data_IF_176237813771
#
_entry.id   IF_176237813771
#
_cell.length_a   1.000
_cell.length_b   1.000
_cell.length_c   1.000
_cell.angle_alpha   90.00
_cell.angle_beta   90.00
_cell.angle_gamma   90.00
#
_symmetry.space_group_name_H-M   'P 1'
#
loop_
_entity.id
_entity.type
_entity.pdbx_description
1 polymer ?
#
# COMPACT_ATOMS: atom_id res chain seq x y z
N UNK A 1 -7.06 -24.19 -21.40
CA UNK A 1 -7.09 -22.71 -22.87
C UNK A 1 -5.40 -21.76 -22.15
N UNK A 2 -4.39 -21.56 -24.00
CA UNK A 2 -3.19 -21.30 -23.53
C UNK A 2 -3.42 -19.89 -22.99
N UNK A 3 -2.99 -19.38 -21.93
CA UNK A 3 -2.77 -17.39 -21.68
C UNK A 3 -2.18 -16.99 -22.55
N UNK A 4 -2.35 -16.25 -23.21
CA UNK A 4 -1.80 -15.08 -24.11
C UNK A 4 -0.55 -14.34 -22.89
N UNK A 5 0.56 -14.34 -23.36
CA UNK A 5 2.03 -13.50 -22.59
C UNK A 5 1.70 -12.28 -22.22
N UNK A 6 0.68 -12.13 -22.25
CA UNK A 6 0.25 -10.24 -22.16
C UNK A 6 0.11 -10.06 -20.59
N UNK A 7 0.84 -9.41 -19.81
CA UNK A 7 1.01 -9.06 -18.64
C UNK A 7 0.00 -8.51 -18.27
N UNK A 8 -0.31 -7.94 -16.65
CA UNK A 8 -1.28 -7.02 -16.31
C UNK A 8 -1.23 -5.55 -16.54
N UNK A 9 -2.16 -5.34 -17.69
CA UNK A 9 -1.85 -3.52 -17.91
C UNK A 9 -2.23 -2.54 -16.95
N UNK A 10 -3.25 -3.43 -15.62
CA UNK A 10 -3.05 -1.67 -14.39
C UNK A 10 -1.82 -2.15 -13.26
N UNK A 11 -1.58 -3.38 -13.36
CA UNK A 11 -0.04 -3.27 -12.37
C UNK A 11 1.07 -2.38 -13.46
N UNK A 12 1.33 -2.90 -14.65
CA UNK A 12 2.56 -2.86 -15.24
C UNK A 12 2.66 -1.69 -15.88
N UNK A 13 1.71 -0.62 -16.43
CA UNK A 13 1.77 0.53 -16.89
C UNK A 13 1.31 1.28 -15.73
N UNK A 14 2.22 2.28 -15.60
CA UNK A 14 1.99 3.78 -15.25
C UNK A 14 0.89 4.57 -15.94
N UNK A 15 -0.27 5.68 -15.50
CA UNK A 15 -0.73 6.37 -15.56
C UNK A 15 0.08 7.94 -15.99
N UNK A 16 -0.41 8.21 -17.30
CA UNK A 16 0.49 9.79 -17.95
C UNK A 16 0.62 10.79 -16.05
N UNK A 17 1.65 11.58 -16.41
CA UNK A 17 1.95 12.25 -15.37
C UNK A 17 1.12 13.46 -14.41
N UNK A 18 0.61 13.25 -13.18
CA UNK A 18 -0.40 14.93 -12.76
C UNK A 18 0.41 16.23 -13.49
N UNK A 19 1.38 16.24 -14.24
CA UNK A 19 2.04 17.52 -14.44
C UNK A 19 1.97 17.48 -16.17
N UNK A 20 1.74 16.35 -16.62
CA UNK A 20 1.44 16.68 -18.23
C UNK A 20 0.43 17.34 -18.63
N UNK A 21 0.57 18.43 -19.61
CA UNK A 21 -0.33 19.49 -19.82
C UNK A 21 -1.87 18.51 -20.41
N UNK A 22 -2.89 18.73 -19.79
CA UNK A 22 -4.32 18.13 -20.35
C UNK A 22 -5.47 18.79 -20.20
N UNK A 23 -6.71 18.97 -20.84
CA UNK A 23 -7.76 18.81 -21.16
C UNK A 23 -8.42 18.69 -20.09
N UNK A 24 -9.07 18.96 -19.48
CA UNK A 24 -10.24 18.45 -17.78
C UNK A 24 -11.62 19.01 -18.65
N UNK A 25 -12.66 17.66 -18.24
CA UNK A 25 -13.69 18.18 -18.12
C UNK A 25 -14.30 17.43 -17.03
N UNK A 26 -14.81 18.78 -16.19
CA UNK A 26 -15.57 18.69 -14.72
C UNK A 26 -16.77 18.56 -14.95
N UNK A 27 -17.17 17.38 -14.48
CA UNK A 27 -19.18 17.73 -14.08
C UNK A 27 -19.37 17.79 -12.98
N UNK A 28 -19.63 18.71 -12.74
CA UNK A 28 -20.24 18.55 -11.27
C UNK A 28 -21.47 17.59 -11.09
N UNK A 29 -21.72 17.21 -10.00
CA UNK A 29 -23.13 16.65 -9.76
C UNK A 29 -24.36 17.65 -9.96
N UNK A 30 -24.19 18.85 -9.31
CA UNK A 30 -25.51 19.37 -9.13
C UNK A 30 -24.96 21.22 -9.29
N UNK A 31 -26.12 21.67 -10.24
CA UNK A 31 -25.64 23.16 -10.19
C UNK A 31 -25.20 24.42 -9.67
N UNK A 32 -25.54 24.05 -7.83
CA UNK A 32 -24.45 24.71 -6.76
C UNK A 32 -23.50 24.52 -6.40
N UNK A 33 -23.02 22.99 -6.77
CA UNK A 33 -21.37 22.62 -7.11
C UNK A 33 -20.53 23.17 -7.80
N UNK A 34 -21.48 22.99 -9.32
CA UNK A 34 -20.91 24.08 -9.97
C UNK A 34 -20.88 25.58 -9.51
N UNK A 35 -21.56 26.08 -9.17
CA UNK A 35 -21.68 27.43 -9.16
C UNK A 35 -20.57 27.80 -8.31
N UNK A 36 -20.15 26.92 -6.92
CA UNK A 36 -18.91 26.90 -6.33
C UNK A 36 -17.60 26.96 -6.73
N UNK A 37 -17.60 25.82 -8.05
CA UNK A 37 -16.14 25.98 -8.89
C UNK A 37 -16.09 26.87 -9.38
N UNK A 38 -17.13 27.63 -10.00
CA UNK A 38 -17.05 28.93 -10.92
C UNK A 38 -16.39 30.06 -10.14
N UNK A 39 -17.27 29.86 -9.08
CA UNK A 39 -16.55 31.09 -8.55
C UNK A 39 -15.10 31.06 -7.68
N UNK A 40 -15.01 29.84 -7.36
CA UNK A 40 -13.26 29.61 -6.84
C UNK A 40 -12.78 29.88 -8.32
N UNK A 41 -12.89 29.43 -9.56
CA UNK A 41 -11.82 29.15 -10.00
C UNK A 41 -11.67 31.02 -11.06
N UNK A 42 -12.62 31.57 -11.06
CA UNK A 42 -12.82 32.81 -11.53
C UNK A 42 -11.99 33.71 -10.21
N UNK A 43 -12.19 33.50 -9.23
CA UNK A 43 -11.30 34.40 -7.91
C UNK A 43 -10.06 34.05 -8.03
N UNK A 44 -9.66 33.26 -8.49
CA UNK A 44 -8.02 32.57 -8.56
C UNK A 44 -7.58 32.79 -10.09
N UNK A 45 -8.60 33.70 -11.10
CA UNK A 45 -8.45 34.05 -12.38
C UNK A 45 -7.58 32.62 -13.08
N UNK A 46 -8.43 31.73 -13.15
CA UNK A 46 -8.05 30.26 -13.64
C UNK A 46 -9.19 30.49 -15.18
N UNK A 47 -9.11 30.26 -15.90
CA UNK A 47 -9.73 30.26 -17.56
C UNK A 47 -10.66 28.62 -17.54
N UNK A 48 -11.71 29.03 -17.70
CA UNK A 48 -13.03 28.07 -18.12
C UNK A 48 -13.86 28.20 -19.43
N UNK A 49 -14.07 27.17 -19.96
CA UNK A 49 -15.51 26.73 -21.02
C UNK A 49 -16.20 25.99 -20.34
N UNK A 50 -17.56 26.33 -20.63
CA UNK A 50 -18.74 25.09 -20.93
C UNK A 50 -18.91 24.14 -21.40
N UNK A 51 -18.44 22.91 -21.06
CA UNK A 51 -18.93 21.64 -22.03
C UNK A 51 -20.37 21.59 -22.36
N UNK A 52 -20.95 21.12 -23.41
CA UNK A 52 -22.18 21.49 -23.86
C UNK A 52 -23.19 21.31 -23.29
N UNK A 53 -23.21 20.92 -22.41
CA UNK A 53 -24.51 20.43 -21.00
C UNK A 53 -24.23 21.71 -19.65
N UNK A 54 -25.39 22.42 -19.48
CA UNK A 54 -25.43 23.25 -18.88
C UNK A 54 -24.23 23.71 -17.71
N UNK A 55 -23.83 22.05 -17.00
CA UNK A 55 -23.17 22.84 -15.40
C UNK A 55 -21.94 22.26 -15.89
N UNK A 56 -21.19 21.08 -17.14
CA UNK A 56 -19.73 20.83 -17.34
C UNK A 56 -18.57 21.44 -17.18
N UNK A 57 -17.72 21.70 -16.52
CA UNK A 57 -16.79 22.59 -17.28
C UNK A 57 -15.60 21.92 -18.00
N UNK A 58 -14.83 22.94 -18.56
CA UNK A 58 -13.41 22.36 -19.69
C UNK A 58 -12.22 23.33 -19.28
N UNK A 59 -11.49 22.90 -18.62
CA UNK A 59 -10.18 23.88 -17.88
C UNK A 59 -8.98 23.31 -19.02
N UNK A 60 -8.08 24.05 -19.64
CA UNK A 60 -6.87 23.46 -19.29
C UNK A 60 -5.96 23.64 -18.49
N UNK A 61 -5.22 22.32 -18.08
CA UNK A 61 -4.83 22.00 -17.04
C UNK A 61 -3.05 21.80 -17.52
N UNK A 62 -2.59 23.19 -17.54
CA UNK A 62 -1.40 23.15 -18.07
C UNK A 62 0.24 24.02 -17.17
N UNK A 63 -0.31 24.97 -16.35
CA UNK A 63 0.30 25.34 -15.27
C UNK A 63 0.05 24.94 -14.65
N UNK A 64 1.18 24.80 -12.71
CA UNK A 64 0.96 24.56 -11.59
C UNK A 64 -0.11 25.51 -11.17
N UNK A 65 -0.11 26.67 -11.36
CA UNK A 65 -1.27 27.38 -10.64
C UNK A 65 -2.38 26.98 -10.95
N UNK A 66 -3.08 26.58 -12.07
CA UNK A 66 -4.35 26.03 -12.20
C UNK A 66 -4.57 24.57 -11.54
N UNK A 67 -3.03 23.82 -11.58
CA UNK A 67 -3.18 22.36 -10.57
C UNK A 67 -3.71 22.21 -8.85
N UNK A 68 -3.03 23.83 -8.68
CA UNK A 68 -3.10 24.48 -7.11
C UNK A 68 -4.62 24.84 -7.33
N UNK A 69 -5.33 25.01 -8.03
CA UNK A 69 -6.71 26.04 -8.18
C UNK A 69 -7.39 25.03 -7.84
N UNK A 70 -7.31 23.43 -8.90
CA UNK A 70 -7.96 22.55 -8.48
C UNK A 70 -7.82 21.41 -7.14
N UNK A 71 -6.97 21.95 -6.25
CA UNK A 71 -6.83 21.31 -5.23
C UNK A 71 -7.45 22.00 -4.42
N UNK A 72 -7.61 23.46 -4.50
CA UNK A 72 -7.86 24.30 -3.37
C UNK A 72 -9.84 24.25 -3.58
N UNK A 73 -10.37 23.06 -4.44
CA UNK A 73 -11.49 22.79 -4.86
C UNK A 73 -12.08 22.33 -3.55
N UNK A 74 -11.40 21.59 -2.71
CA UNK A 74 -11.86 20.72 -1.37
C UNK A 74 -12.04 21.62 -0.32
N UNK A 75 -11.37 23.38 -0.24
CA UNK A 75 -11.75 24.05 0.43
C UNK A 75 -13.15 24.65 0.92
N UNK A 76 -13.71 24.59 -0.86
CA UNK A 76 -15.29 25.02 -1.25
C UNK A 76 -16.37 24.10 -1.30
N UNK A 77 -15.48 22.68 -1.67
CA UNK A 77 -16.55 21.59 -1.87
C UNK A 77 -16.81 20.20 -0.52
N UNK A 78 -17.77 20.03 -0.25
CA UNK A 78 -18.04 18.71 0.89
C UNK A 78 -17.06 17.85 -0.13
N UNK A 79 -16.68 16.69 0.92
CA UNK A 79 -16.31 15.62 0.65
C UNK A 79 -17.32 14.74 -0.52
N UNK A 80 -18.73 14.87 0.11
CA UNK A 80 -20.10 14.10 -1.06
C UNK A 80 -20.03 15.07 -2.09
N UNK A 81 -19.46 16.21 -2.30
CA UNK A 81 -19.60 16.75 -3.88
C UNK A 81 -18.39 16.49 -4.72
N UNK A 82 -17.13 16.15 -3.88
CA UNK A 82 -15.85 15.96 -4.84
C UNK A 82 -16.28 14.25 -5.19
N UNK A 83 -17.00 13.47 -4.11
CA UNK A 83 -17.24 12.00 -4.93
C UNK A 83 -18.29 12.00 -5.49
N UNK A 84 -18.90 13.08 -5.96
CA UNK A 84 -20.25 12.87 -6.84
C UNK A 84 -19.73 13.59 -7.94
N UNK A 85 -19.07 14.59 -8.11
CA UNK A 85 -18.40 15.10 -9.56
C UNK A 85 -17.53 13.89 -10.09
N UNK A 86 -17.40 14.16 -11.58
CA UNK A 86 -16.90 13.45 -12.57
C UNK A 86 -16.14 14.22 -13.37
N UNK A 87 -14.72 13.82 -13.81
CA UNK A 87 -13.50 14.33 -14.41
C UNK A 87 -13.46 13.39 -15.65
N UNK A 88 -12.88 13.81 -16.66
CA UNK A 88 -11.51 13.26 -17.55
C UNK A 88 -10.88 14.28 -17.86
N UNK A 89 -9.83 13.76 -18.07
CA UNK A 89 -8.34 14.15 -18.70
C UNK A 89 -7.95 13.73 -19.83
N UNK A 90 -8.08 14.65 -21.05
CA UNK A 90 -7.74 13.73 -22.24
C UNK A 90 -6.26 14.86 -22.30
N UNK A 91 -5.31 14.84 -23.40
CA UNK A 91 -4.66 15.12 -24.23
C UNK A 91 -5.37 16.71 -25.00
N UNK A 92 -4.18 17.30 -24.52
CA UNK A 92 -5.06 18.97 -25.18
C UNK A 92 -5.14 19.07 -26.67
N UNK A 93 -6.58 19.36 -26.91
CA UNK A 93 -7.28 19.62 -28.00
C UNK A 93 -8.02 17.92 -28.56
N UNK A 94 -8.45 17.01 -27.39
CA UNK A 94 -8.94 15.96 -27.90
C UNK A 94 -10.29 16.53 -27.49
N UNK A 95 -11.25 15.46 -28.17
CA UNK A 95 -13.02 15.09 -27.76
C UNK A 95 -12.54 13.97 -27.37
N UNK A 96 -13.79 14.03 -25.74
CA UNK A 96 -14.32 12.58 -25.77
C UNK A 96 -15.16 11.67 -26.06
N UNK A 97 -14.66 10.73 -26.20
CA UNK A 97 -15.53 9.20 -27.00
C UNK A 97 -15.96 8.89 -25.90
N UNK A 98 -16.60 7.52 -26.82
CA UNK A 98 -17.04 6.08 -25.62
C UNK A 98 -15.97 5.68 -25.77
N UNK A 99 -14.37 5.55 -26.01
CA UNK A 99 -13.48 4.91 -25.66
C UNK A 99 -12.68 5.59 -24.51
N UNK A 100 -13.67 7.11 -23.90
CA UNK A 100 -12.82 7.35 -22.59
C UNK A 100 -13.52 7.06 -21.78
N UNK A 101 -15.16 6.36 -21.72
CA UNK A 101 -15.59 6.52 -20.54
C UNK A 101 -15.60 5.48 -19.42
N UNK A 102 -14.25 4.81 -19.40
CA UNK A 102 -13.91 3.86 -18.77
C UNK A 102 -13.11 4.56 -17.70
N UNK A 103 -12.42 5.82 -18.50
CA UNK A 103 -11.15 6.87 -17.66
C UNK A 103 -12.27 7.49 -16.84
N UNK A 104 -13.12 8.00 -17.16
CA UNK A 104 -14.04 8.96 -16.16
C UNK A 104 -14.12 8.88 -14.64
N UNK A 105 -13.44 9.43 -13.65
CA UNK A 105 -13.10 9.25 -12.84
C UNK A 105 -13.62 10.58 -11.70
N UNK A 106 -13.79 10.05 -10.50
CA UNK A 106 -14.20 11.32 -9.63
C UNK A 106 -13.60 12.78 -9.11
N UNK A 107 -13.90 13.82 -8.88
CA UNK A 107 -13.14 14.50 -8.94
C UNK A 107 -12.32 14.19 -7.43
N UNK A 108 -12.18 13.53 -6.79
CA UNK A 108 -11.53 13.17 -5.10
C UNK A 108 -10.38 12.61 -5.57
N UNK A 109 -10.71 11.51 -6.22
CA UNK A 109 -10.01 10.56 -7.21
C UNK A 109 -8.66 11.67 -7.89
N UNK A 110 -9.25 12.72 -8.85
CA UNK A 110 -8.58 13.15 -9.63
C UNK A 110 -7.41 14.72 -8.64
N UNK A 111 -7.68 14.50 -7.47
CA UNK A 111 -7.43 15.59 -6.51
C UNK A 111 -6.29 14.92 -5.92
N UNK A 112 -6.08 13.75 -5.46
CA UNK A 112 -5.41 12.73 -4.99
C UNK A 112 -4.62 12.32 -5.53
N UNK A 113 -4.67 12.10 -7.02
CA UNK A 113 -3.51 11.94 -8.48
C UNK A 113 -2.70 13.30 -8.45
N UNK A 114 -3.43 14.32 -8.81
CA UNK A 114 -2.54 15.35 -8.85
C UNK A 114 -1.41 15.72 -7.74
N UNK A 115 -1.82 15.28 -6.29
CA UNK A 115 -0.99 15.63 -5.01
C UNK A 115 -0.14 14.05 -5.21
N UNK A 116 -0.49 12.90 -6.32
CA UNK A 116 0.70 11.44 -5.96
C UNK A 116 1.76 11.76 -7.01
N UNK A 117 1.72 13.12 -7.58
CA UNK A 117 3.29 13.32 -8.29
C UNK A 117 4.28 12.98 -7.58
N UNK A 118 4.82 13.16 -6.83
CA UNK A 118 6.04 12.22 -6.19
C UNK A 118 6.36 10.85 -5.94
N UNK A 119 4.91 10.16 -5.84
CA UNK A 119 4.64 9.28 -5.79
C UNK A 119 5.20 7.92 -7.32
N UNK A 120 3.90 8.72 -8.08
CA UNK A 120 4.28 8.13 -9.67
C UNK A 120 5.86 8.27 -9.87
N UNK A 121 6.45 9.22 -9.70
CA UNK A 121 8.18 9.86 -9.50
C UNK A 121 8.81 8.48 -9.21
N UNK A 122 8.44 8.15 -7.59
CA UNK A 122 9.10 6.99 -7.03
C UNK A 122 8.58 5.50 -8.09
N UNK A 123 7.54 5.38 -8.52
CA UNK A 123 6.92 4.07 -9.39
C UNK A 123 7.31 4.31 -10.35
N UNK A 124 8.07 5.56 -11.28
CA UNK A 124 8.64 5.47 -12.51
C UNK A 124 9.93 5.03 -11.96
N UNK A 125 10.77 5.14 -11.33
CA UNK A 125 12.26 5.02 -11.26
C UNK A 125 12.64 3.91 -10.13
N UNK A 126 11.52 3.23 -9.61
CA UNK A 126 11.71 1.93 -8.56
C UNK A 126 12.43 2.59 -7.07
N UNK A 127 12.03 4.22 -7.24
CA UNK A 127 12.78 4.91 -6.38
C UNK A 127 12.18 4.54 -4.72
N UNK A 128 12.37 3.14 -3.96
CA UNK A 128 12.26 2.66 -2.96
C UNK A 128 13.33 2.86 -1.91
N UNK A 129 13.16 2.83 -0.85
CA UNK A 129 13.91 2.69 0.28
C UNK A 129 13.74 0.97 1.52
N UNK A 130 14.33 0.57 1.13
CA UNK A 130 14.36 -0.93 1.67
C UNK A 130 14.99 -1.21 2.90
N UNK A 131 14.11 -1.51 3.70
CA UNK A 131 14.47 -1.73 5.37
C UNK A 131 14.62 -3.32 5.70
N UNK A 132 15.31 -3.57 6.65
CA UNK A 132 14.11 -5.47 7.35
C UNK A 132 14.75 -5.10 8.36
N UNK A 133 13.84 -5.70 9.14
CA UNK A 133 13.56 -5.61 10.53
C UNK A 133 13.97 -7.00 11.27
N UNK A 134 14.58 -6.83 11.73
CA UNK A 134 14.94 -8.74 12.59
C UNK A 134 13.90 -8.70 13.39
N UNK A 135 13.22 -10.28 12.82
CA UNK A 135 12.43 -10.96 13.88
C UNK A 135 13.22 -12.25 14.85
N UNK A 136 13.02 -11.93 15.77
CA UNK A 136 14.12 -12.43 16.88
C UNK A 136 13.92 -13.90 17.98
N UNK A 137 13.72 -14.54 18.42
CA UNK A 137 13.31 -15.49 19.17
C UNK A 137 12.77 -15.29 20.36
N UNK A 138 11.58 -15.17 20.81
CA UNK A 138 11.16 -14.52 22.46
C UNK A 138 12.04 -14.92 23.49
N UNK A 139 12.60 -16.24 23.73
CA UNK A 139 14.09 -16.76 24.62
C UNK A 139 14.86 -16.10 24.22
N UNK A 140 15.71 -16.26 22.78
CA UNK A 140 16.86 -15.89 22.69
C UNK A 140 16.81 -14.30 21.67
N UNK A 141 16.95 -13.14 21.81
CA UNK A 141 17.12 -12.70 20.87
C UNK A 141 18.28 -11.82 20.34
N UNK A 142 18.99 -13.10 20.29
CA UNK A 142 20.31 -13.00 19.75
C UNK A 142 20.13 -14.04 18.30
N UNK A 143 18.98 -14.45 18.01
CA UNK A 143 18.80 -15.73 17.07
C UNK A 143 18.08 -14.96 16.27
N UNK A 144 18.46 -14.67 15.27
CA UNK A 144 17.17 -13.85 14.16
C UNK A 144 16.36 -15.12 13.22
N UNK A 145 15.03 -14.94 13.85
CA UNK A 145 14.39 -16.19 13.01
C UNK A 145 13.94 -15.52 10.99
N UNK A 146 13.76 -14.52 11.25
CA UNK A 146 13.37 -13.57 9.72
C UNK A 146 13.61 -12.05 9.73
N UNK A 147 13.46 -11.49 8.45
CA UNK A 147 12.91 -10.29 8.97
C UNK A 147 11.46 -9.79 8.00
N UNK A 148 11.57 -8.65 8.81
CA UNK A 148 9.90 -7.82 8.57
C UNK A 148 10.68 -6.44 7.65
N UNK A 149 10.20 -6.63 5.99
CA UNK A 149 10.53 -6.39 5.02
C UNK A 149 9.87 -4.72 5.42
N UNK A 150 10.65 -3.26 5.28
CA UNK A 150 9.63 -1.78 5.61
C UNK A 150 10.27 -1.34 4.41
N UNK A 151 9.13 -0.58 3.97
CA UNK A 151 8.94 0.15 2.55
C UNK A 151 9.26 1.65 3.04
N UNK A 152 10.11 2.21 2.57
CA UNK A 152 10.52 3.66 2.41
C UNK A 152 10.10 4.61 1.32
N UNK A 153 9.60 5.77 1.43
CA UNK A 153 9.20 6.39 0.59
C UNK A 153 10.48 7.77 0.37
N UNK A 154 11.66 7.60 -0.02
CA UNK A 154 12.42 9.40 0.07
C UNK A 154 11.92 10.25 -0.32
N UNK A 155 11.03 10.08 -1.42
CA UNK A 155 10.28 11.38 -2.30
C UNK A 155 9.49 11.77 -1.53
N UNK A 156 8.59 11.23 -0.35
CA UNK A 156 7.35 11.61 -0.36
C UNK A 156 7.35 12.00 1.55
N UNK A 157 6.33 12.78 2.16
CA UNK A 157 6.51 12.83 3.66
C UNK A 157 5.38 12.23 4.02
N UNK A 158 5.58 11.44 5.14
CA UNK A 158 4.59 10.59 6.05
C UNK A 158 5.02 9.00 5.92
N UNK A 159 4.45 8.21 7.11
CA UNK A 159 4.82 6.61 7.00
C UNK A 159 3.74 5.93 5.90
N UNK A 160 4.49 4.33 5.17
CA UNK A 160 4.03 3.95 4.19
C UNK A 160 3.04 4.17 4.01
N UNK A 161 1.66 3.88 5.35
CA UNK A 161 0.58 3.46 5.85
C UNK A 161 -0.57 4.46 4.86
N UNK A 162 0.07 6.17 5.06
CA UNK A 162 -0.38 7.19 4.83
C UNK A 162 0.04 7.05 2.80
N UNK A 163 1.13 6.40 2.72
CA UNK A 163 1.34 6.51 0.85
C UNK A 163 0.64 5.29 0.09
N UNK A 164 0.21 4.64 1.40
CA UNK A 164 -0.79 3.24 0.63
C UNK A 164 -1.78 3.80 0.68
N UNK A 165 -2.79 4.74 1.63
CA UNK A 165 -4.06 5.26 1.50
C UNK A 165 -4.27 6.36 0.51
N UNK A 166 -2.85 7.08 -0.14
CA UNK A 166 -2.81 8.47 -1.25
C UNK A 166 -2.66 7.18 -2.45
N UNK A 167 -1.97 6.62 -2.60
CA UNK A 167 -2.07 5.31 -4.19
C UNK A 167 -3.45 4.88 -3.54
N UNK A 168 -4.33 4.32 -2.96
CA UNK A 168 -5.71 4.31 -3.06
C UNK A 168 -6.69 5.14 -3.65
N UNK A 169 -6.16 6.11 -2.76
CA UNK A 169 -7.22 7.55 -3.14
C UNK A 169 -6.98 7.95 -4.69
N UNK A 170 -6.11 7.94 -4.58
CA UNK A 170 -5.35 8.22 -6.49
C UNK A 170 -5.04 7.18 -7.51
N UNK A 171 -5.96 6.10 -7.01
CA UNK A 171 -6.08 5.13 -8.42
C UNK A 171 -4.74 4.10 -8.65
N UNK A 172 -4.08 4.26 -7.65
CA UNK A 172 -2.27 4.17 -7.95
C UNK A 172 -2.03 2.62 -7.16
N UNK A 173 -2.73 2.00 -6.20
CA UNK A 173 -2.84 1.19 -5.26
C UNK A 173 -2.03 -0.11 -5.95
N UNK A 174 -2.51 -0.38 -7.39
CA UNK A 174 -2.25 -1.67 -8.27
C UNK A 174 -0.81 -1.60 -8.37
N UNK A 175 -0.25 -0.42 -8.99
CA UNK A 175 1.26 -0.46 -8.98
C UNK A 175 1.84 -0.23 -7.70
N UNK A 176 1.77 0.61 -6.74
CA UNK A 176 2.50 0.41 -5.94
C UNK A 176 2.24 -0.90 -5.07
N UNK A 177 1.42 -1.79 -4.98
CA UNK A 177 1.42 -2.83 -4.13
C UNK A 177 2.45 -3.78 -4.85
N UNK A 178 2.57 -3.99 -5.94
CA UNK A 178 3.30 -4.63 -7.50
C UNK A 178 4.72 -3.98 -7.30
N UNK A 179 5.33 -3.27 -7.08
CA UNK A 179 6.23 -2.38 -6.93
C UNK A 179 6.86 -2.68 -5.81
N UNK A 180 6.59 -2.48 -4.98
CA UNK A 180 6.71 -2.56 -3.59
C UNK A 180 7.49 -3.79 -3.29
N UNK A 181 6.21 -4.88 -3.74
CA UNK A 181 6.48 -6.32 -3.22
C UNK A 181 7.98 -6.69 -3.88
N UNK A 182 7.97 -6.22 -5.36
CA UNK A 182 9.26 -6.91 -6.30
C UNK A 182 10.35 -6.19 -5.52
N UNK A 183 10.61 -4.85 -4.90
CA UNK A 183 11.41 -3.99 -4.33
C UNK A 183 11.93 -4.56 -3.09
N UNK A 184 11.00 -5.20 -1.99
CA UNK A 184 11.69 -6.07 -0.88
C UNK A 184 12.27 -7.45 -1.61
N UNK A 185 11.53 -8.28 -2.14
CA UNK A 185 12.51 -9.34 -2.80
C UNK A 185 13.74 -8.82 -3.49
N UNK A 186 13.75 -7.88 -4.18
CA UNK A 186 15.03 -7.91 -5.12
C UNK A 186 16.23 -7.67 -3.48
N UNK A 187 15.54 -6.77 -2.60
CA UNK A 187 16.64 -6.05 -1.69
C UNK A 187 17.05 -7.45 -0.73
N UNK A 188 16.07 -8.00 -0.75
CA UNK A 188 16.44 -9.01 0.46
C UNK A 188 18.34 -9.84 0.46
N UNK A 189 18.42 -10.28 -0.89
CA UNK A 189 19.70 -11.14 -1.06
C UNK A 189 20.22 -9.63 -1.42
N UNK A 190 20.25 -8.77 -1.80
CA UNK A 190 20.87 -7.77 -2.17
C UNK A 190 21.82 -7.14 -0.43
N UNK A 191 21.07 -7.34 0.11
CA UNK A 191 21.29 -6.99 1.97
C UNK A 191 21.72 -8.16 2.20
N UNK A 192 22.33 -8.82 1.55
CA UNK A 192 22.23 -10.24 2.66
C UNK A 192 21.68 -10.73 3.72
N UNK A 193 20.40 -10.70 3.25
CA UNK A 193 19.18 -11.53 3.96
C UNK A 193 19.01 -13.01 3.35
N UNK A 194 19.28 -13.34 4.46
CA UNK A 194 19.39 -15.19 4.29
C UNK A 194 18.34 -15.97 5.18
N UNK A 195 17.31 -15.44 6.19
CA UNK A 195 16.17 -15.74 6.51
C UNK A 195 14.87 -15.20 6.02
N UNK A 196 13.93 -16.04 6.53
CA UNK A 196 12.62 -15.46 5.31
C UNK A 196 12.25 -14.01 6.06
N UNK A 197 11.62 -13.56 4.46
CA UNK A 197 11.33 -12.27 4.41
C UNK A 197 9.76 -12.44 4.54
N UNK A 198 9.03 -11.08 5.66
CA UNK A 198 8.11 -10.76 5.20
C UNK A 198 7.78 -10.08 4.53
N UNK A 199 6.71 -9.98 3.51
CA UNK A 199 6.40 -9.11 2.19
C UNK A 199 4.91 -8.53 2.86
N UNK A 200 4.68 -7.38 2.76
CA UNK A 200 3.38 -7.36 2.73
C UNK A 200 2.36 -6.60 1.26
N UNK A 201 1.50 -7.17 1.57
CA UNK A 201 0.50 -7.18 0.39
C UNK A 201 -0.84 -6.42 0.67
N UNK A 202 -1.67 -6.03 -0.35
CA UNK A 202 -2.68 -5.38 -0.56
C UNK A 202 -3.65 -6.29 -1.41
N UNK A 203 -5.07 -7.22 -0.73
CA UNK A 203 -6.00 -7.78 -1.45
C UNK A 203 -6.64 -7.02 -2.36
N UNK A 204 -6.87 -5.61 -2.24
CA UNK A 204 -7.83 -4.96 -3.11
C UNK A 204 -6.98 -4.67 -4.62
N UNK A 205 -5.37 -4.83 -4.47
CA UNK A 205 -4.79 -4.14 -5.19
C UNK A 205 -3.89 -5.21 -6.08
N UNK A 206 -5.27 -6.49 -6.27
CA UNK A 206 -5.04 -8.28 -6.95
C UNK A 206 -6.50 -8.10 -7.30
N UNK A 207 -6.51 -8.32 -9.22
CA UNK A 207 -7.84 -8.02 -9.81
C UNK A 207 -7.39 -9.99 -9.80
N UNK A 208 -6.87 -10.93 -10.44
CA UNK A 208 -6.29 -11.89 -10.45
C UNK A 208 -5.35 -12.02 -9.66
N UNK A 209 -5.11 -13.08 -8.81
CA UNK A 209 -3.36 -13.59 -8.42
C UNK A 209 -2.72 -14.07 -9.69
N UNK A 210 -3.41 -14.68 -10.90
CA UNK A 210 -2.20 -15.25 -11.79
C UNK A 210 -1.73 -14.61 -12.99
N UNK A 211 -2.40 -13.50 -12.97
CA UNK A 211 -1.67 -12.06 -13.71
C UNK A 211 -0.90 -11.51 -13.01
N UNK A 212 -1.62 -10.37 -11.53
CA UNK A 212 -1.00 -9.71 -11.27
C UNK A 212 0.05 -10.06 -10.06
N UNK A 213 0.32 -11.57 -9.37
CA UNK A 213 1.40 -11.87 -9.06
C UNK A 213 2.61 -12.36 -9.64
N UNK A 214 2.16 -12.66 -11.38
CA UNK A 214 3.24 -13.28 -11.98
C UNK A 214 4.49 -12.55 -11.78
N UNK A 215 4.76 -10.91 -11.75
CA UNK A 215 5.78 -10.99 -11.93
C UNK A 215 6.43 -10.54 -10.57
N UNK A 216 5.73 -10.54 -9.41
CA UNK A 216 5.94 -11.05 -7.87
C UNK A 216 6.95 -12.71 -7.82
N UNK A 217 6.57 -13.10 -8.64
CA UNK A 217 7.41 -14.67 -9.31
C UNK A 217 7.92 -14.32 -9.69
N UNK A 218 8.20 -14.45 -10.81
CA UNK A 218 9.44 -14.02 -11.51
C UNK A 218 10.78 -13.18 -10.95
N UNK A 219 10.42 -12.10 -10.02
CA UNK A 219 11.04 -11.24 -9.53
C UNK A 219 11.85 -12.32 -8.09
N UNK A 220 11.13 -12.74 -7.28
CA UNK A 220 11.62 -13.96 -6.79
C UNK A 220 12.81 -14.92 -7.38
N UNK A 221 12.20 -15.98 -8.15
CA UNK A 221 12.93 -16.32 -9.32
C UNK A 221 14.26 -16.21 -10.43
N UNK A 222 14.48 -14.67 -10.38
CA UNK A 222 15.53 -13.78 -11.01
C UNK A 222 16.54 -13.94 -9.51
N UNK A 223 16.23 -13.57 -8.70
CA UNK A 223 17.26 -13.46 -7.51
C UNK A 223 17.44 -14.62 -6.35
N UNK A 224 17.16 -15.96 -7.12
CA UNK A 224 17.39 -17.10 -6.52
C UNK A 224 16.60 -17.01 -4.75
N UNK A 225 15.36 -16.39 -4.26
CA UNK A 225 14.98 -16.59 -3.35
C UNK A 225 13.66 -17.61 -3.34
N UNK A 226 14.45 -18.35 -2.46
CA UNK A 226 13.26 -19.76 -2.03
C UNK A 226 11.56 -19.53 -1.82
N UNK A 227 10.68 -19.55 -2.66
CA UNK A 227 9.05 -19.28 -2.25
C UNK A 227 8.72 -19.52 -0.47
N UNK A 228 9.48 -20.25 0.05
CA UNK A 228 9.11 -20.91 1.64
C UNK A 228 10.11 -20.11 2.58
N UNK A 229 10.97 -18.69 1.86
CA UNK A 229 11.35 -17.46 2.49
C UNK A 229 10.80 -16.39 2.10
N UNK A 230 9.95 -16.61 1.30
CA UNK A 230 8.60 -15.33 1.48
C UNK A 230 7.78 -15.60 2.33
N UNK A 231 6.81 -14.49 3.18
CA UNK A 231 5.70 -14.83 3.73
C UNK A 231 4.81 -13.58 3.72
N UNK A 232 4.44 -13.84 2.72
CA UNK A 232 3.30 -12.84 2.33
C UNK A 232 2.05 -12.18 3.57
N UNK A 233 2.31 -10.77 4.19
CA UNK A 233 1.35 -10.50 5.35
C UNK A 233 0.40 -9.54 4.93
N UNK A 234 -0.74 -9.65 5.16
CA UNK A 234 -1.81 -9.25 4.99
C UNK A 234 -1.87 -8.25 6.64
N UNK A 235 -1.34 -6.95 6.54
CA UNK A 235 -0.79 -6.00 7.11
C UNK A 235 -1.99 -5.60 7.92
N UNK A 236 -2.67 -4.96 7.00
CA UNK A 236 -4.27 -4.09 7.78
C UNK A 236 -5.50 -4.81 7.29
N UNK A 237 -5.71 -6.02 8.35
CA UNK A 237 -7.13 -6.57 8.53
C UNK A 237 -8.13 -5.73 8.48
N UNK A 238 -9.03 -5.52 7.39
CA UNK A 238 -10.70 -4.88 7.76
C UNK A 238 -11.45 -5.66 7.50
N UNK A 239 -12.64 -5.33 8.25
CA UNK A 239 -14.31 -5.72 7.70
C UNK A 239 -14.62 -5.75 6.09
N UNK A 240 -15.35 -6.63 5.17
CA UNK A 240 -15.60 -6.15 4.23
C UNK A 240 -15.31 -7.01 2.70
N UNK A 241 -13.90 -7.31 3.40
CA UNK A 241 -13.35 -8.37 2.39
C UNK A 241 -14.25 -9.43 1.72
N UNK A 242 -14.06 -9.70 0.12
CA UNK A 242 -14.57 -10.77 -0.81
C UNK A 242 -13.83 -11.86 0.02
N UNK A 243 -14.16 -12.70 0.90
CA UNK A 243 -13.48 -13.94 1.22
C UNK A 243 -13.39 -15.00 0.03
N UNK A 244 -13.96 -14.67 -0.57
CA UNK A 244 -13.79 -15.99 -2.12
C UNK A 244 -13.08 -15.74 -3.00
N UNK A 245 -12.40 -14.47 -2.99
CA UNK A 245 -11.49 -13.30 -3.91
C UNK A 245 -10.29 -13.74 -3.20
N UNK A 246 -10.54 -13.35 -1.70
CA UNK A 246 -9.28 -13.18 -0.69
C UNK A 246 -8.41 -14.70 -1.09
N UNK A 247 -9.55 -16.07 -0.60
CA UNK A 247 -9.47 -17.37 -0.78
C UNK A 247 -8.34 -17.57 -1.80
N UNK A 248 -8.61 -17.14 -3.19
CA UNK A 248 -8.01 -17.60 -4.19
C UNK A 248 -6.85 -17.07 -4.50
N UNK A 249 -6.64 -15.70 -3.91
CA UNK A 249 -5.29 -15.21 -3.69
C UNK A 249 -4.15 -15.56 -2.97
N UNK A 250 -5.01 -16.47 -1.54
CA UNK A 250 -3.80 -17.18 -0.62
C UNK A 250 -4.11 -18.48 -1.23
N UNK A 251 -4.80 -18.91 -1.92
CA UNK A 251 -4.34 -20.19 -2.49
C UNK A 251 -3.10 -20.41 -3.81
N UNK A 252 -3.30 -19.02 -4.35
CA UNK A 252 -2.35 -18.88 -5.51
C UNK A 252 -1.05 -18.58 -4.69
N UNK A 253 -1.26 -18.22 -3.51
CA UNK A 253 0.73 -17.71 -3.16
C UNK A 253 0.75 -19.25 -2.46
N UNK A 254 0.10 -20.20 -2.09
CA UNK A 254 0.61 -21.46 -1.58
C UNK A 254 1.24 -22.31 -2.32
N UNK A 255 0.09 -22.73 -3.92
CA UNK A 255 0.59 -23.15 -4.87
C UNK A 255 2.04 -22.55 -5.53
N UNK A 256 2.22 -21.84 -5.40
CA UNK A 256 3.33 -21.28 -5.42
C UNK A 256 4.91 -21.67 -5.13
N UNK A 257 4.26 -21.88 -3.43
CA UNK A 257 5.09 -22.34 -1.98
C UNK A 257 5.37 -21.19 -1.39
N UNK A 258 4.69 -20.36 -1.18
CA UNK A 258 4.59 -19.15 -0.19
C UNK A 258 4.12 -19.18 0.74
N UNK A 259 4.59 -18.73 2.09
CA UNK A 259 4.17 -18.70 3.18
C UNK A 259 2.93 -17.51 3.46
N UNK A 260 2.10 -17.46 4.67
CA UNK A 260 1.28 -16.32 4.85
C UNK A 260 1.05 -16.24 6.10
N UNK A 261 1.50 -14.82 6.32
CA UNK A 261 0.97 -14.23 7.62
C UNK A 261 -0.43 -13.09 8.02
N UNK A 262 -0.92 -13.27 9.33
CA UNK A 262 -1.91 -12.16 9.33
C UNK A 262 -1.29 -10.79 10.11
N UNK A 263 -1.07 -9.83 9.63
CA UNK A 263 -1.28 -8.72 10.74
C UNK A 263 -2.22 -8.80 11.90
N UNK A 264 -1.95 -7.71 12.90
CA UNK A 264 -3.03 -6.92 13.83
C UNK A 264 -3.97 -7.42 14.68
N UNK A 265 -3.17 -9.24 14.57
CA UNK A 265 -4.41 -10.05 15.22
C UNK A 265 -5.13 -9.16 17.11
N UNK A 266 -6.05 -9.18 17.08
CA UNK A 266 -6.49 -8.36 18.09
C UNK A 266 -7.03 -7.28 17.68
N UNK A 267 -7.08 -6.26 16.59
CA UNK A 267 -7.14 -4.89 16.11
C UNK A 267 -8.87 -5.20 16.46
N UNK A 268 -9.41 -5.85 16.67
CA UNK A 268 -10.50 -5.59 17.21
C UNK A 268 -11.64 -5.94 15.56
N UNK A 269 -11.11 -5.58 14.12
CA UNK A 269 -12.31 -5.43 13.36
C UNK A 269 -11.54 -6.67 12.25
N UNK A 270 -12.15 -7.47 11.61
CA UNK A 270 -12.19 -8.66 10.76
C UNK A 270 -10.97 -9.33 11.05
N UNK A 271 -10.18 -9.15 12.15
CA UNK A 271 -9.01 -10.04 12.25
C UNK A 271 -9.58 -11.38 12.95
N UNK A 272 -10.64 -11.89 13.49
CA UNK A 272 -10.83 -13.06 14.08
C UNK A 272 -11.41 -13.86 12.69
N UNK A 273 -12.28 -13.28 11.97
CA UNK A 273 -13.04 -13.31 10.81
C UNK A 273 -11.96 -13.88 9.64
N UNK A 274 -10.82 -12.79 9.34
CA UNK A 274 -10.16 -13.38 8.73
C UNK A 274 -8.73 -14.89 9.11
N UNK A 275 -8.82 -14.74 10.28
CA UNK A 275 -7.87 -16.09 10.56
C UNK A 275 -8.21 -17.36 10.33
N UNK A 276 -9.67 -17.48 10.42
CA UNK A 276 -10.01 -18.27 9.62
C UNK A 276 -10.17 -19.25 8.19
N UNK A 277 -10.36 -17.54 7.76
CA UNK A 277 -10.49 -17.93 6.35
C UNK A 277 -8.38 -17.90 5.62
N UNK A 278 -7.76 -17.33 6.40
CA UNK A 278 -6.42 -17.02 5.99
C UNK A 278 -5.71 -17.91 6.14
N UNK A 279 -5.91 -19.15 7.31
CA UNK A 279 -5.09 -19.98 7.87
C UNK A 279 -3.72 -19.88 7.71
N UNK A 280 -3.45 -18.96 8.05
CA UNK A 280 -1.98 -17.89 8.37
C UNK A 280 -1.13 -19.51 9.25
N UNK A 281 0.68 -19.51 8.76
CA UNK A 281 1.60 -19.83 9.47
C UNK A 281 2.03 -18.65 10.44
N UNK A 282 1.59 -17.71 10.26
CA UNK A 282 2.31 -16.53 11.22
C UNK A 282 0.73 -15.00 11.93
N UNK A 283 1.41 -15.09 12.96
CA UNK A 283 0.40 -13.95 13.04
C UNK A 283 0.93 -12.86 13.95
N UNK A 284 1.10 -11.24 13.44
CA UNK A 284 1.49 -10.41 14.33
C UNK A 284 0.27 -10.01 15.52
N UNK A 285 0.44 -9.54 16.57
CA UNK A 285 0.07 -8.79 17.28
C UNK A 285 -0.24 -7.60 17.25
N UNK A 286 -1.47 -6.77 17.27
CA UNK A 286 -2.15 -5.96 16.98
C UNK A 286 -0.85 -4.68 18.31
N UNK A 287 -0.76 -3.46 17.76
CA UNK A 287 0.06 -2.83 18.52
C UNK A 287 -0.34 -2.30 19.88
N UNK A 288 -2.13 -1.94 19.64
CA UNK A 288 -2.79 -1.43 20.73
C UNK A 288 -2.74 -2.46 21.86
N UNK A 289 -2.99 -3.66 21.54
CA UNK A 289 -2.70 -4.98 22.65
C UNK A 289 -1.81 -5.49 23.03
N UNK A 290 -0.42 -4.66 22.70
CA UNK A 290 0.68 -4.71 23.14
C UNK A 290 1.08 -3.72 24.13
N UNK A 291 0.67 -2.23 23.21
CA UNK A 291 1.36 -1.19 24.28
C UNK A 291 1.32 -1.01 26.27
N UNK A 292 1.93 -1.11 27.09
CA UNK A 292 1.15 -1.00 28.30
C UNK A 292 0.53 -2.42 28.98
N UNK A 293 0.90 -3.44 27.90
CA UNK A 293 0.11 -4.60 28.41
C UNK A 293 0.77 -4.88 29.69
N UNK A 294 1.95 -5.18 30.26
CA UNK A 294 2.38 -5.62 31.46
C UNK A 294 1.53 -4.80 32.91
N UNK A 295 0.60 -3.47 32.30
CA UNK A 295 -0.22 -2.90 33.71
C UNK A 295 -1.71 -2.60 33.48
N UNK A 296 -1.78 -3.41 32.40
CA UNK A 296 -3.33 -3.48 31.99
C UNK A 296 -3.51 -4.85 31.96
N UNK A 297 -4.49 -5.44 33.08
CA UNK A 297 -5.38 -6.93 33.35
C UNK A 297 -6.22 -7.02 32.62
N UNK A 298 -7.09 -6.14 31.42
CA UNK A 298 -8.04 -6.46 30.72
C UNK A 298 -7.32 -7.08 29.80
N UNK A 299 -6.37 -5.84 29.35
CA UNK A 299 -5.64 -6.45 27.77
C UNK A 299 -4.65 -7.37 28.26
N UNK A 300 -4.12 -8.05 29.21
CA UNK A 300 -3.60 -9.18 29.75
C UNK A 300 -4.09 -10.39 29.43
N UNK A 301 -5.53 -10.15 29.85
CA UNK A 301 -6.61 -11.32 29.63
C UNK A 301 -7.07 -11.68 28.35
N UNK A 302 -6.63 -10.65 27.15
CA UNK A 302 -7.51 -10.49 25.85
C UNK A 302 -6.23 -11.50 25.06
N UNK A 303 -5.35 -10.87 25.59
CA UNK A 303 -4.04 -11.31 25.03
C UNK A 303 -3.10 -12.58 25.22
N UNK A 304 -3.63 -13.13 26.33
CA UNK A 304 -3.54 -14.13 26.96
C UNK A 304 -4.49 -15.21 25.95
N UNK A 305 -5.58 -15.16 26.08
CA UNK A 305 -6.34 -15.95 25.34
C UNK A 305 -6.35 -15.76 23.65
N UNK A 306 -5.78 -14.88 22.83
CA UNK A 306 -5.24 -14.67 21.83
C UNK A 306 -4.06 -15.51 21.71
N UNK A 307 -3.04 -15.54 22.25
CA UNK A 307 -2.02 -16.43 22.06
C UNK A 307 -2.38 -17.71 22.31
N UNK A 308 -3.14 -18.59 23.37
CA UNK A 308 -3.38 -19.55 23.65
C UNK A 308 -4.61 -19.76 21.92
N UNK A 309 -5.20 -19.18 21.82
CA UNK A 309 -5.83 -19.79 20.31
C UNK A 309 -4.84 -19.74 19.25
N UNK A 310 -4.07 -18.98 19.34
CA UNK A 310 -2.87 -19.13 18.27
C UNK A 310 -1.97 -20.77 18.04
N UNK A 311 -1.56 -21.30 19.63
CA UNK A 311 -0.78 -22.04 19.86
C UNK A 311 -1.64 -23.43 19.48
N UNK A 312 -2.95 -23.28 19.45
CA UNK A 312 -3.76 -24.53 19.29
C UNK A 312 -4.16 -24.43 18.05
N UNK A 313 -4.05 -23.17 17.17
CA UNK A 313 -3.54 -23.26 15.85
C UNK A 313 -2.98 -23.75 15.17
N UNK A 314 -1.61 -23.31 15.74
CA UNK A 314 0.12 -23.70 15.49
C UNK A 314 0.00 -23.12 14.46
N UNK A 315 -0.13 -21.78 15.08
CA UNK A 315 0.29 -20.42 14.20
C UNK A 315 1.48 -19.82 15.43
N UNK A 316 2.23 -19.46 14.58
CA UNK A 316 3.60 -18.79 15.20
C UNK A 316 3.03 -16.99 15.17
N UNK A 317 3.58 -16.76 16.53
CA UNK A 317 2.83 -15.12 17.01
C UNK A 317 4.22 -14.45 16.90
N UNK A 318 4.08 -12.92 16.21
CA UNK A 318 5.00 -12.19 16.23
C UNK A 318 4.99 -11.00 17.07
N UNK A 319 5.13 -10.23 18.00
CA UNK A 319 4.97 -8.88 19.08
C UNK A 319 6.12 -8.30 18.02
N UNK A 320 5.62 -6.83 18.39
CA UNK A 320 6.42 -5.41 18.01
C UNK A 320 6.24 -4.82 19.50
N UNK A 321 8.16 -5.08 19.61
CA UNK A 321 8.07 -4.42 21.34
C UNK A 321 9.81 -4.32 21.75
N UNK A 322 10.29 -3.29 22.52
CA UNK A 322 11.68 -3.32 22.48
C UNK A 322 12.28 -4.26 23.61
N UNK A 323 13.15 -5.12 23.09
CA UNK A 323 13.37 -6.65 23.99
C UNK A 323 13.74 -6.29 25.47
N UNK A 324 13.81 -5.66 25.91
CA UNK A 324 14.27 -5.13 27.59
C UNK A 324 13.07 -4.20 27.90
N UNK A 325 11.55 -4.33 27.31
CA UNK A 325 10.64 -3.89 27.75
C UNK A 325 10.03 -4.77 28.74
N UNK A 326 9.04 -3.99 30.16
CA UNK A 326 7.84 -5.30 30.57
C UNK A 326 7.19 -5.62 29.28
N UNK A 327 6.75 -5.05 28.70
CA UNK A 327 6.01 -6.07 27.39
C UNK A 327 6.25 -6.97 26.75
N UNK A 328 7.82 -6.95 26.67
CA UNK A 328 8.20 -8.10 26.25
C UNK A 328 8.56 -9.20 26.81
N UNK A 329 8.98 -9.02 28.19
CA UNK A 329 8.93 -9.90 29.84
C UNK A 329 7.50 -10.23 29.67
N UNK A 330 6.21 -9.96 29.51
CA UNK A 330 5.15 -10.24 30.08
C UNK A 330 4.86 -11.43 28.70
N UNK A 331 5.38 -11.13 27.30
CA UNK A 331 4.78 -11.60 25.76
C UNK A 331 5.16 -13.04 25.99
N UNK A 332 6.78 -12.68 26.56
CA UNK A 332 7.36 -14.23 26.63
C UNK A 332 6.90 -14.87 27.96
N UNK A 333 6.51 -14.62 29.13
CA UNK A 333 5.55 -15.27 29.90
C UNK A 333 4.74 -16.29 29.45
N UNK A 334 3.87 -15.06 28.89
CA UNK A 334 2.49 -15.82 28.08
C UNK A 334 2.77 -16.70 26.83
N UNK A 335 3.96 -17.02 26.03
CA UNK A 335 4.08 -17.59 25.10
C UNK A 335 4.32 -16.97 23.76
N UNK A 336 4.65 -15.80 23.31
CA UNK A 336 4.79 -15.16 22.54
C UNK A 336 6.18 -16.40 21.56
N UNK A 337 6.19 -16.46 20.15
CA UNK A 337 7.14 -16.73 20.00
C UNK A 337 8.23 -16.03 19.37
N UNK A 338 8.11 -14.98 19.03
CA UNK A 338 8.83 -13.72 18.00
C UNK A 338 8.94 -12.39 18.50
N UNK A 339 10.05 -11.82 18.76
CA UNK A 339 9.63 -10.00 19.07
C UNK A 339 10.66 -9.85 17.50
N UNK A 340 9.65 -8.84 16.62
CA UNK A 340 10.49 -7.90 15.80
C UNK A 340 10.81 -6.88 16.14
N UNK A 341 11.97 -6.37 16.68
CA UNK A 341 12.95 -5.49 17.18
C UNK A 341 12.75 -4.73 15.79
N UNK A 342 12.03 -3.16 15.84
CA UNK A 342 11.79 -2.27 14.68
C UNK A 342 12.84 -1.84 15.01
N UNK A 343 13.48 -1.12 14.28
CA UNK A 343 14.30 0.47 14.35
C UNK A 343 13.00 1.14 14.81
N UNK A 344 13.34 2.18 16.04
CA UNK A 344 12.37 2.76 15.90
C UNK A 344 12.25 4.08 14.84
N UNK A 345 10.81 4.22 14.55
CA UNK A 345 10.55 5.40 13.15
C UNK A 345 11.81 6.53 13.23
N UNK A 346 12.61 6.45 13.88
CA UNK A 346 13.42 7.45 13.53
C UNK A 346 14.95 7.04 13.30
N UNK A 347 15.27 5.76 12.57
CA UNK A 347 16.19 4.84 12.30
C UNK A 347 15.84 4.74 11.18
N UNK A 348 16.53 5.84 10.46
CA UNK A 348 16.28 6.01 8.78
C UNK A 348 17.78 4.95 8.26
N UNK A 349 17.61 4.46 7.35
CA UNK A 349 18.63 3.52 6.82
C UNK A 349 19.69 4.39 5.84
N UNK A 350 20.76 5.15 5.57
CA UNK A 350 21.10 5.57 5.23
C UNK A 350 21.15 5.18 3.67
N UNK A 351 21.19 5.92 2.82
CA UNK A 351 21.13 5.84 1.28
C UNK A 351 21.95 4.89 0.56
N UNK A 352 21.79 4.24 -0.58
CA UNK A 352 22.82 2.98 -1.09
C UNK A 352 23.29 4.15 -1.58
N UNK A 353 24.66 4.04 -1.54
CA UNK A 353 25.66 4.41 -2.20
C UNK A 353 25.97 4.00 -3.59
N UNK A 354 25.73 4.49 -4.74
CA UNK A 354 25.74 4.34 -6.13
C UNK A 354 27.46 4.47 -6.16
N UNK A 355 27.70 2.94 -6.22
CA UNK A 355 29.38 2.63 -6.52
C UNK A 355 29.65 3.00 -8.13
N UNK A 356 30.30 4.67 -8.02
CA UNK A 356 30.23 4.86 -9.53
C UNK A 356 31.78 4.21 -9.83
N UNK A 357 31.69 3.34 -11.05
CA UNK A 357 32.50 3.04 -11.71
C UNK A 357 33.84 4.60 -12.29
N UNK A 358 35.20 4.26 -11.46
CA UNK A 358 36.15 5.03 -12.23
C UNK A 358 37.16 3.80 -12.40
N UNK A 359 37.34 3.01 -13.71
CA UNK A 359 38.31 2.44 -14.21
C UNK A 359 38.46 3.18 -15.26
N UNK A 360 38.90 4.28 -16.14
CA UNK A 360 39.84 4.56 -17.94
C UNK A 360 40.65 5.88 -16.91
N UNK A 361 41.68 5.62 -16.82
CA UNK A 361 42.99 6.16 -17.62
C UNK A 361 44.03 5.18 -17.57
#
# INVERSE_FOLDING_TARGET
MACSSTGCARCERLPARPDAPSTLYLWPPLGHSAGKIRKRLDSEGIPFETAGDDDGLILQVETDAVRQALIGLEEVLSAEECRAARTLALTPGATPTLADYPRVTTLETLLNYLRAGPLIDTLAHDAFEIGFAPIVFADDHSDVMAHGAQVGFPRLSGESDAVFELARRADLLHQLDRSARIACIKAAPAQNINTPVFVEFQPAAIYDPVYCLRTTVEAAKRVDLPPENIVFTLNHPQGGYDVAHLKNILSYYRDQGYEVALGRLGSGVGALELLQHLRPGYAWLAPQLIDGIADDPYRGVIARKLLEMAHRLRIETIASTAPDSPEASWLYEHGVNYLAISPHPSARTAPIAERHEQAVQ
#
